data_IF_260183833628
#
_entry.id   IF_260183833628
#
_cell.length_a   1.000
_cell.length_b   1.000
_cell.length_c   1.000
_cell.angle_alpha   90.00
_cell.angle_beta   90.00
_cell.angle_gamma   90.00
#
_symmetry.space_group_name_H-M   'P 1'
#
loop_
_entity.id
_entity.type
_entity.pdbx_description
1 polymer ?
#
# COMPACT_ATOMS: atom_id res chain seq x y z
N UNK A 1 21.11 15.44 -13.42
CA UNK A 1 21.00 13.80 -14.14
C UNK A 1 20.19 14.06 -15.26
N UNK A 2 20.29 14.53 -16.39
CA UNK A 2 19.50 13.94 -17.69
C UNK A 2 20.28 13.95 -18.86
N UNK A 3 19.53 12.29 -18.78
CA UNK A 3 20.30 11.42 -20.25
C UNK A 3 20.32 10.28 -19.84
N UNK A 4 19.51 9.34 -18.78
CA UNK A 4 19.33 8.08 -18.59
C UNK A 4 17.88 7.94 -18.91
N UNK A 5 18.00 6.94 -20.15
CA UNK A 5 16.68 6.19 -20.82
C UNK A 5 16.30 5.20 -19.59
N UNK A 6 15.91 5.06 -18.41
CA UNK A 6 15.85 3.99 -17.86
C UNK A 6 14.69 3.09 -18.40
N UNK A 7 14.86 1.74 -18.20
CA UNK A 7 13.90 0.38 -19.25
C UNK A 7 12.30 0.63 -18.07
N UNK A 8 11.35 0.79 -19.26
CA UNK A 8 9.94 0.35 -18.75
C UNK A 8 9.47 -0.98 -18.54
N UNK A 9 9.15 -1.72 -17.67
CA UNK A 9 9.46 -3.05 -17.77
C UNK A 9 8.10 -3.97 -17.54
N UNK A 10 7.12 -3.02 -17.33
CA UNK A 10 5.50 -3.79 -17.97
C UNK A 10 4.27 -2.33 -17.64
N UNK A 11 3.38 -2.41 -17.98
CA UNK A 11 2.19 -1.87 -17.70
C UNK A 11 1.08 -2.37 -16.92
N UNK A 12 0.87 -1.72 -15.83
CA UNK A 12 -0.19 -1.71 -14.72
C UNK A 12 -1.30 -1.10 -15.21
N UNK A 13 -2.27 -2.26 -15.37
CA UNK A 13 -3.67 -1.62 -16.25
C UNK A 13 -4.99 -1.56 -15.77
N UNK A 14 -4.61 -1.64 -14.04
CA UNK A 14 -5.68 -1.40 -12.88
C UNK A 14 -5.14 -0.56 -12.16
N UNK A 15 -6.00 -0.16 -11.31
CA UNK A 15 -5.79 1.43 -10.13
C UNK A 15 -4.68 0.19 -10.06
N UNK A 16 -3.61 1.91 -9.13
CA UNK A 16 -2.51 1.62 -8.05
C UNK A 16 -2.84 2.59 -6.87
N UNK A 17 -3.08 1.45 -5.83
CA UNK A 17 -3.39 1.98 -4.36
C UNK A 17 -2.05 2.13 -3.61
N UNK A 18 -1.61 3.11 -3.14
CA UNK A 18 -0.37 3.07 -2.11
C UNK A 18 -1.15 3.75 -0.83
N UNK A 19 -0.45 2.60 0.28
CA UNK A 19 -1.08 2.68 1.66
C UNK A 19 -0.09 3.32 2.17
N UNK A 20 0.39 4.82 2.71
CA UNK A 20 1.19 5.05 3.64
C UNK A 20 1.96 5.91 2.74
N UNK A 21 2.32 7.24 3.15
CA UNK A 21 3.56 7.77 2.37
C UNK A 21 4.11 8.61 2.99
N UNK A 22 4.76 8.11 4.24
CA UNK A 22 6.52 8.15 4.64
C UNK A 22 7.70 8.40 3.75
N UNK A 23 8.55 8.05 4.42
CA UNK A 23 10.16 8.01 3.38
C UNK A 23 9.90 6.88 2.46
N UNK A 24 9.60 6.25 2.77
CA UNK A 24 9.49 4.45 1.55
C UNK A 24 8.41 5.37 0.36
N UNK A 25 7.60 5.19 1.12
CA UNK A 25 6.47 6.06 -0.21
C UNK A 25 6.66 6.92 -1.27
N UNK A 26 7.47 7.95 -0.35
CA UNK A 26 8.24 8.80 -1.16
C UNK A 26 8.96 8.73 -2.11
N UNK A 27 10.09 7.57 -1.68
CA UNK A 27 11.15 7.02 -2.44
C UNK A 27 10.33 6.00 -3.61
N UNK A 28 9.43 5.38 -3.28
CA UNK A 28 8.76 4.25 -4.09
C UNK A 28 8.40 5.00 -5.33
N UNK A 29 7.46 5.81 -4.85
CA UNK A 29 6.91 7.10 -6.16
C UNK A 29 7.45 7.28 -7.47
N UNK A 30 8.46 7.56 -7.11
CA UNK A 30 9.07 8.33 -8.38
C UNK A 30 9.86 6.80 -9.18
N UNK A 31 10.28 5.58 -8.79
CA UNK A 31 10.32 3.99 -9.00
C UNK A 31 9.57 3.90 -9.46
N UNK A 32 7.78 4.45 -9.29
CA UNK A 32 6.84 3.90 -10.03
C UNK A 32 6.37 4.09 -11.48
N UNK A 33 6.92 5.71 -11.14
CA UNK A 33 6.37 6.84 -12.15
C UNK A 33 7.80 6.31 -13.54
N UNK A 34 8.84 6.19 -13.03
CA UNK A 34 10.11 5.61 -14.07
C UNK A 34 10.03 4.29 -14.69
N UNK A 35 9.19 3.50 -13.90
CA UNK A 35 9.60 1.93 -14.24
C UNK A 35 8.59 1.08 -14.62
N UNK A 36 7.27 1.87 -14.82
CA UNK A 36 5.92 1.32 -15.58
C UNK A 36 5.04 2.34 -16.21
N UNK A 37 4.95 1.47 -16.92
CA UNK A 37 3.33 2.34 -17.35
C UNK A 37 2.16 1.85 -16.94
N UNK A 38 1.78 3.32 -16.42
CA UNK A 38 0.10 3.20 -16.11
C UNK A 38 -0.21 4.31 -16.19
N UNK A 39 -1.59 4.55 -15.82
CA UNK A 39 -2.80 5.71 -15.84
C UNK A 39 -2.69 6.92 -14.81
N UNK A 40 -1.83 7.86 -14.59
CA UNK A 40 -1.70 8.73 -13.34
C UNK A 40 -3.47 9.05 -12.64
N UNK A 41 -4.13 8.72 -13.24
CA UNK A 41 -5.44 9.64 -12.72
C UNK A 41 -6.19 8.29 -12.17
N UNK A 42 -5.61 6.98 -12.23
CA UNK A 42 -6.00 5.94 -10.98
C UNK A 42 -4.96 5.75 -10.05
N UNK A 43 -4.17 6.40 -10.09
CA UNK A 43 -2.90 6.39 -9.33
C UNK A 43 -3.79 6.97 -8.18
N UNK A 44 -4.23 6.54 -6.10
CA UNK A 44 -4.24 7.01 -5.44
C UNK A 44 -3.47 6.36 -4.13
N UNK A 45 -2.78 7.23 -3.43
CA UNK A 45 -2.51 7.71 -2.13
C UNK A 45 -3.09 7.51 -0.72
N UNK A 46 -2.69 6.96 0.42
CA UNK A 46 -3.68 7.13 1.36
C UNK A 46 -2.88 7.21 2.54
N UNK A 47 -2.73 8.16 3.58
CA UNK A 47 -1.90 8.16 4.69
C UNK A 47 -3.22 9.13 5.76
N UNK A 48 -3.10 8.88 6.77
CA UNK A 48 -3.59 9.70 7.92
C UNK A 48 -3.05 11.08 8.02
N UNK A 49 -1.51 11.25 7.46
CA UNK A 49 -1.10 12.68 7.70
C UNK A 49 -0.68 13.06 6.00
N UNK A 50 -1.27 14.61 5.71
CA UNK A 50 -1.60 14.72 4.74
C UNK A 50 0.18 16.10 4.93
N UNK A 51 1.29 15.71 5.73
CA UNK A 51 2.38 16.81 5.72
C UNK A 51 3.14 16.86 4.69
N UNK A 52 3.03 15.73 3.57
CA UNK A 52 3.89 15.56 2.27
C UNK A 52 3.18 15.65 1.30
N UNK A 53 1.60 16.06 1.24
CA UNK A 53 0.63 16.17 -0.07
C UNK A 53 0.73 16.86 -1.03
N UNK A 54 1.89 17.92 -1.14
CA UNK A 54 2.50 18.89 -1.89
C UNK A 54 2.43 17.76 -3.07
N UNK A 55 3.56 17.01 -2.61
CA UNK A 55 4.69 16.02 -3.71
C UNK A 55 3.48 14.91 -4.62
N UNK A 56 2.03 15.28 -4.36
CA UNK A 56 1.47 14.17 -4.99
C UNK A 56 0.23 15.36 -5.64
N UNK A 57 0.19 16.29 -5.18
CA UNK A 57 -0.65 17.80 -5.57
C UNK A 57 -0.19 18.05 -6.75
N UNK A 58 1.22 17.58 -6.73
CA UNK A 58 2.05 18.41 -7.94
C UNK A 58 2.30 17.52 -9.16
N UNK A 59 1.60 16.36 -9.15
CA UNK A 59 2.00 15.00 -9.66
C UNK A 59 0.68 15.36 -10.50
N UNK A 60 -0.86 15.65 -9.89
CA UNK A 60 -2.11 15.34 -10.15
C UNK A 60 -2.42 14.07 -9.46
N UNK A 61 -1.96 13.16 -8.57
CA UNK A 61 -2.09 12.03 -7.90
C UNK A 61 -3.26 12.51 -6.96
N UNK A 62 -4.36 11.29 -6.61
CA UNK A 62 -5.16 11.68 -5.97
C UNK A 62 -4.51 11.18 -4.23
N UNK A 63 -5.73 11.75 -3.51
CA UNK A 63 -4.61 11.87 -2.07
C UNK A 63 -5.92 11.42 -0.89
N UNK A 64 -5.98 10.06 -0.36
CA UNK A 64 -6.89 10.29 0.78
C UNK A 64 -6.47 10.61 1.85
N UNK A 65 -6.62 11.35 2.28
CA UNK A 65 -6.52 11.78 3.93
C UNK A 65 -7.40 10.58 4.93
N UNK A 66 -7.00 9.32 5.41
CA UNK A 66 -7.39 8.49 5.99
C UNK A 66 -6.35 7.67 6.85
N UNK A 67 -6.84 7.11 8.04
CA UNK A 67 -5.88 6.06 8.54
C UNK A 67 -6.99 4.59 7.97
N UNK A 68 -6.10 3.57 7.53
CA UNK A 68 -6.28 1.97 7.16
C UNK A 68 -6.47 1.43 8.72
N UNK A 69 -7.78 1.05 9.00
CA UNK A 69 -8.15 0.19 10.24
C UNK A 69 -8.97 -1.58 9.96
N UNK A 70 -8.63 -1.52 11.28
CA UNK A 70 -9.05 -3.14 10.68
C UNK A 70 -11.39 -3.18 10.38
N UNK A 71 -11.47 -1.80 11.33
CA UNK A 71 -12.73 -1.57 11.03
C UNK A 71 -13.16 -1.15 9.50
N UNK A 72 -12.62 -0.04 8.81
CA UNK A 72 -12.86 0.38 7.51
C UNK A 72 -11.98 -0.20 6.53
N UNK A 73 -10.81 -0.76 6.27
CA UNK A 73 -10.09 -1.39 5.57
C UNK A 73 -10.96 -1.71 3.67
N UNK A 74 -11.88 -2.87 4.56
CA UNK A 74 -12.48 -3.34 3.02
C UNK A 74 -13.46 -2.09 2.52
N UNK A 75 -13.62 -1.27 3.31
CA UNK A 75 -15.02 -0.45 2.87
C UNK A 75 -14.35 0.87 2.07
N UNK A 76 -13.52 0.88 2.27
CA UNK A 76 -12.11 2.01 2.50
C UNK A 76 -11.51 1.65 0.81
N UNK A 77 -10.81 0.48 1.10
CA UNK A 77 -9.79 -0.21 -0.03
C UNK A 77 -10.63 -0.64 -1.50
N UNK A 78 -11.67 -1.30 -0.87
CA UNK A 78 -12.56 -2.11 -2.18
C UNK A 78 -12.82 -1.07 -3.15
N UNK A 79 -13.24 -0.24 -3.08
CA UNK A 79 -13.69 0.62 -4.51
C UNK A 79 -12.66 1.08 -5.11
N UNK A 80 -11.21 1.77 -4.13
CA UNK A 80 -10.03 1.88 -4.80
C UNK A 80 -9.38 1.11 -5.27
N UNK A 81 -9.17 -0.17 -4.87
CA UNK A 81 -8.61 -1.34 -5.39
C UNK A 81 -9.42 -2.03 -6.85
N UNK A 82 -10.59 -1.05 -7.18
CA UNK A 82 -11.38 -2.02 -8.09
C UNK A 82 -12.08 -0.88 -9.16
N UNK A 83 -11.21 0.71 -8.39
CA UNK A 83 -11.55 1.56 -9.52
C UNK A 83 -11.21 1.30 -11.31
N UNK A 84 -12.44 1.22 -12.38
CA UNK A 84 -12.06 0.84 -13.49
C UNK A 84 -11.95 -0.47 -13.68
N UNK A 85 -11.14 -0.70 -15.11
CA UNK A 85 -11.05 -2.46 -15.80
C UNK A 85 -9.28 -2.50 -15.35
N UNK A 86 -8.98 -3.52 -15.34
CA UNK A 86 -7.70 -4.33 -15.74
C UNK A 86 -7.23 -5.02 -14.31
N UNK A 87 -5.83 -5.10 -14.13
CA UNK A 87 -5.40 -5.79 -12.95
C UNK A 87 -4.85 -5.09 -12.10
N UNK A 88 -5.19 -4.24 -10.63
CA UNK A 88 -4.89 -3.69 -9.72
C UNK A 88 -3.67 -4.05 -9.17
N UNK A 89 -3.17 -2.47 -8.45
CA UNK A 89 -1.77 -2.82 -7.67
C UNK A 89 -1.82 -2.34 -6.20
N UNK A 90 -1.81 -3.28 -5.24
CA UNK A 90 -1.77 -2.82 -3.91
C UNK A 90 -0.52 -2.04 -3.06
N UNK A 91 -0.06 -1.20 -3.38
CA UNK A 91 1.66 -1.21 -2.76
C UNK A 91 1.35 -0.84 -1.58
N UNK A 92 1.83 -1.52 0.00
CA UNK A 92 1.23 -1.06 1.02
C UNK A 92 2.74 -1.12 1.46
N UNK A 93 3.20 0.69 2.01
CA UNK A 93 4.31 1.06 2.08
C UNK A 93 3.81 1.80 3.96
N UNK A 94 2.77 1.24 4.48
CA UNK A 94 3.01 1.58 5.79
C UNK A 94 3.10 1.20 7.02
N UNK A 95 2.43 1.72 8.16
CA UNK A 95 2.54 1.12 9.53
C UNK A 95 0.80 0.82 10.11
N UNK A 96 0.74 0.03 11.53
CA UNK A 96 -0.15 -0.15 11.82
C UNK A 96 -1.21 -0.83 11.40
N UNK A 97 -0.99 -1.19 10.24
CA UNK A 97 -2.11 -2.05 8.97
C UNK A 97 -2.12 -3.38 9.19
N UNK A 98 -2.84 -4.36 9.15
CA UNK A 98 -2.85 -5.29 8.92
C UNK A 98 -2.19 -6.19 7.37
N UNK A 99 -1.10 -6.72 7.00
CA UNK A 99 -0.51 -6.97 6.14
C UNK A 99 -1.37 -8.38 5.58
N UNK A 100 -1.79 -9.09 6.42
CA UNK A 100 -2.42 -10.39 6.30
C UNK A 100 -4.14 -10.09 5.65
N UNK A 101 -4.49 -9.09 6.21
CA UNK A 101 -5.74 -8.98 5.89
C UNK A 101 -6.01 -8.21 4.51
N UNK A 102 -4.96 -6.97 4.27
CA UNK A 102 -4.82 -6.28 3.20
C UNK A 102 -4.31 -7.32 2.02
N UNK A 103 -3.32 -8.28 1.87
CA UNK A 103 -2.98 -9.39 1.06
C UNK A 103 -4.07 -10.18 1.03
N UNK A 104 -4.80 -10.81 2.07
CA UNK A 104 -6.17 -11.60 1.43
C UNK A 104 -7.23 -10.39 0.84
N UNK A 105 -7.48 -9.59 1.27
CA UNK A 105 -8.51 -8.65 0.35
C UNK A 105 -7.99 -8.42 -0.64
N UNK A 106 -6.97 -7.92 -1.08
CA UNK A 106 -6.27 -7.75 -2.41
C UNK A 106 -6.06 -8.90 -3.64
N UNK A 107 -5.89 -10.21 -2.90
CA UNK A 107 -6.35 -11.40 -3.11
C UNK A 107 -7.28 -12.23 -3.60
N UNK A 108 -8.94 -11.80 -2.81
CA UNK A 108 -10.09 -11.60 -3.23
C UNK A 108 -10.39 -10.85 -4.05
N UNK A 109 -10.18 -9.59 -4.53
CA UNK A 109 -10.62 -8.61 -5.74
C UNK A 109 -9.47 -8.80 -6.84
N UNK A 110 -8.74 -9.93 -6.82
CA UNK A 110 -7.79 -10.60 -8.07
C UNK A 110 -6.43 -9.11 -8.54
N UNK A 111 -6.34 -8.29 -7.15
CA UNK A 111 -5.59 -7.39 -7.26
C UNK A 111 -4.03 -7.80 -6.57
N UNK A 112 -3.01 -7.48 -7.31
CA UNK A 112 -1.30 -7.64 -7.12
C UNK A 112 -1.11 -6.75 -5.77
N UNK A 113 -0.55 -7.12 -5.09
CA UNK A 113 0.25 -6.66 -3.59
C UNK A 113 1.75 -7.13 -3.19
N UNK A 114 1.53 -6.20 -2.31
CA UNK A 114 3.25 -5.79 -2.01
C UNK A 114 3.17 -4.99 -1.16
N UNK A 115 4.16 -5.61 0.34
CA UNK A 115 4.40 -4.90 1.18
C UNK A 115 6.33 -4.94 1.55
N UNK A 116 6.21 -4.33 2.24
CA UNK A 116 7.74 -4.68 3.12
C UNK A 116 8.05 -5.36 4.38
N UNK A 117 6.99 -5.80 4.85
CA UNK A 117 7.14 -6.33 6.40
C UNK A 117 5.36 -6.98 6.30
N UNK A 118 5.79 -7.76 7.38
CA UNK A 118 4.73 -8.75 8.00
C UNK A 118 4.09 -7.47 9.42
N UNK A 119 3.28 -6.74 9.02
CA UNK A 119 2.77 -5.77 9.84
C UNK A 119 1.49 -6.29 10.78
N UNK A 120 1.15 -6.01 11.50
CA UNK A 120 -0.35 -6.19 12.41
C UNK A 120 -1.17 -4.73 12.15
N UNK A 121 -2.14 -5.41 12.92
CA UNK A 121 -3.22 -4.10 13.13
C UNK A 121 -2.30 -3.64 14.59
N UNK A 122 -2.93 -1.99 14.54
CA UNK A 122 -2.67 -1.17 15.45
C UNK A 122 -2.90 -1.47 16.61
N UNK A 123 -2.37 -1.40 17.77
CA UNK A 123 -2.21 -2.09 19.29
C UNK A 123 -1.79 -3.36 19.48
N UNK A 124 -1.48 -4.38 18.36
CA UNK A 124 -0.62 -5.40 18.50
C UNK A 124 1.03 -5.39 19.31
N UNK A 125 1.44 -4.05 19.06
CA UNK A 125 2.92 -4.16 19.61
C UNK A 125 3.02 -3.82 21.27
N UNK A 126 2.23 -3.02 21.90
CA UNK A 126 1.43 -2.61 22.93
C UNK A 126 0.60 -3.22 23.92
N UNK A 127 0.15 -4.64 23.05
CA UNK A 127 -0.40 -5.46 24.34
C UNK A 127 0.34 -5.70 25.07
N UNK A 128 -0.14 -5.50 26.35
CA UNK A 128 0.27 -5.69 27.75
C UNK A 128 0.17 -7.38 28.05
N UNK A 129 -0.99 -8.00 27.86
CA UNK A 129 -1.33 -9.27 27.92
C UNK A 129 -1.07 -10.06 26.83
N UNK A 130 -0.39 -9.95 26.04
CA UNK A 130 0.14 -10.97 24.51
C UNK A 130 1.54 -11.15 25.63
N UNK A 131 1.78 -12.90 25.12
CA UNK A 131 2.87 -13.53 24.95
C UNK A 131 4.38 -12.92 24.61
N UNK A 132 5.46 -13.44 25.42
CA UNK A 132 6.68 -12.59 24.15
C UNK A 132 6.48 -13.74 22.89
N UNK A 133 6.29 -14.93 22.52
CA UNK A 133 6.06 -15.54 21.59
C UNK A 133 5.68 -15.39 20.40
N UNK A 134 4.32 -14.78 21.12
CA UNK A 134 3.15 -14.40 19.87
C UNK A 134 3.45 -12.80 19.28
N UNK A 135 4.37 -12.02 19.64
CA UNK A 135 4.74 -10.59 19.74
C UNK A 135 5.90 -11.16 18.71
N UNK A 136 6.74 -12.35 18.33
CA UNK A 136 7.92 -12.73 17.31
C UNK A 136 7.64 -12.47 15.65
N UNK A 137 8.41 -11.76 14.69
CA UNK A 137 7.94 -11.92 13.28
C UNK A 137 7.77 -13.56 12.88
N UNK A 138 8.33 -14.08 14.12
CA UNK A 138 8.22 -15.77 13.56
C UNK A 138 6.39 -15.81 13.23
N UNK A 139 5.94 -15.80 14.92
CA UNK A 139 4.54 -15.64 14.44
C UNK A 139 3.66 -14.91 13.73
N UNK A 140 4.43 -13.72 13.33
CA UNK A 140 3.72 -13.36 12.32
C UNK A 140 3.65 -13.91 10.98
N UNK A 141 5.23 -13.82 10.59
CA UNK A 141 5.23 -15.02 9.25
C UNK A 141 4.61 -16.26 9.55
N UNK A 142 4.21 -17.11 9.87
CA UNK A 142 3.77 -17.94 10.32
C UNK A 142 2.05 -17.58 9.80
N UNK A 143 1.36 -16.77 10.32
CA UNK A 143 0.12 -16.58 10.12
C UNK A 143 0.09 -16.30 8.43
N UNK A 144 1.05 -15.75 7.79
CA UNK A 144 1.12 -15.61 6.53
C UNK A 144 0.37 -16.86 5.57
N UNK A 145 1.64 -18.01 6.03
CA UNK A 145 1.30 -19.78 5.82
C UNK A 145 0.01 -20.32 5.70
N UNK A 146 -0.78 -19.53 6.26
CA UNK A 146 -2.33 -20.16 6.69
C UNK A 146 -3.10 -19.35 5.63
#
# INVERSE_FOLDING_TARGET
MANENWPVYGEITGPVVMIGFGSIGRGTLPLIERHFKFDKSRMVVIDPRDSDRMLLDERGIAFVQDAVTRKNYKKLLTPLLTNGSGQGMCVNLSVDTSSLELMKLCRKLGVLYVDTVVEPWLGFYFDDKADNASRTNYALRESVRQ
#
